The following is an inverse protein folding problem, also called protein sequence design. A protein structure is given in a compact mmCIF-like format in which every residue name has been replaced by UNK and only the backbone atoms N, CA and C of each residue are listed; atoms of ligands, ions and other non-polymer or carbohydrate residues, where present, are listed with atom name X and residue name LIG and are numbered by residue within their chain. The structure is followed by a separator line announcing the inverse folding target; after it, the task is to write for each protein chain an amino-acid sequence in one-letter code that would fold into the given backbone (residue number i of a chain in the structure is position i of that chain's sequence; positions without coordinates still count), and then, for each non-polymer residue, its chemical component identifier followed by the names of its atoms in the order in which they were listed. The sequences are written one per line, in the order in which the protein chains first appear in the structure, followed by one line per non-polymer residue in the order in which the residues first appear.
data_IF_662670582601
#
_entry.id   IF_662670582601
#
_cell.length_a   1.000
_cell.length_b   1.000
_cell.length_c   1.000
_cell.angle_alpha   90.00
_cell.angle_beta   90.00
_cell.angle_gamma   90.00
#
_symmetry.space_group_name_H-M   'P 1'
#
loop_
_entity.id
_entity.type
_entity.pdbx_description
1 polymer ?
2 non-polymer ?
3 non-polymer ?
4 water ?
#
# COMPACT_ATOMS: atom_id res chain seq x y z
N UNK A 1 -6.39 38.90 2.31
CA UNK A 1 -5.85 37.81 3.13
C UNK A 1 -5.67 36.54 2.31
N UNK A 2 -4.86 35.62 2.80
CA UNK A 2 -4.63 34.38 2.09
C UNK A 2 -5.92 33.58 1.97
N UNK A 3 -6.03 32.81 0.90
CA UNK A 3 -7.20 32.00 0.69
C UNK A 3 -7.21 30.81 1.64
N UNK A 4 -8.23 29.97 1.54
CA UNK A 4 -8.31 28.79 2.39
C UNK A 4 -7.34 27.71 1.93
N UNK A 5 -7.08 26.72 2.78
CA UNK A 5 -6.26 25.60 2.36
C UNK A 5 -6.90 24.84 1.19
N UNK A 6 -6.08 24.17 0.39
CA UNK A 6 -6.62 23.33 -0.66
C UNK A 6 -7.37 22.16 -0.05
N UNK A 7 -8.10 21.42 -0.88
CA UNK A 7 -8.83 20.25 -0.37
C UNK A 7 -7.87 19.09 0.01
N UNK A 8 -8.38 18.07 0.70
CA UNK A 8 -7.49 17.02 1.17
C UNK A 8 -6.97 16.14 0.04
N UNK A 9 -5.79 15.56 0.23
CA UNK A 9 -5.25 14.65 -0.75
C UNK A 9 -6.05 13.37 -0.85
N UNK A 10 -5.94 12.69 -1.98
CA UNK A 10 -6.55 11.37 -2.12
C UNK A 10 -5.92 10.38 -1.15
N UNK A 11 -6.68 9.33 -0.84
CA UNK A 11 -6.13 8.20 -0.10
C UNK A 11 -4.96 7.58 -0.85
N UNK A 12 -3.97 7.09 -0.09
CA UNK A 12 -2.81 6.45 -0.67
C UNK A 12 -3.11 5.13 -1.34
N UNK A 13 -2.14 4.60 -2.07
CA UNK A 13 -2.35 3.35 -2.80
C UNK A 13 -2.28 2.17 -1.85
N UNK A 14 -2.69 1.01 -2.36
CA UNK A 14 -2.55 -0.21 -1.58
C UNK A 14 -1.07 -0.51 -1.34
N UNK A 15 -0.78 -1.15 -0.22
CA UNK A 15 0.55 -1.64 0.04
C UNK A 15 0.91 -2.78 -0.91
N UNK A 16 2.18 -3.15 -0.93
CA UNK A 16 2.60 -4.27 -1.78
C UNK A 16 2.03 -5.58 -1.29
N UNK A 17 1.89 -6.53 -2.24
CA UNK A 17 1.59 -7.90 -1.89
C UNK A 17 2.58 -8.40 -0.86
N UNK A 18 2.13 -9.32 -0.01
CA UNK A 18 3.05 -9.96 0.90
C UNK A 18 4.13 -10.73 0.15
N UNK A 19 5.26 -10.96 0.81
CA UNK A 19 6.30 -11.81 0.23
C UNK A 19 5.82 -13.26 0.22
N UNK A 20 6.42 -14.12 -0.60
CA UNK A 20 6.05 -15.54 -0.59
C UNK A 20 6.23 -16.18 0.77
N UNK A 21 5.49 -17.25 0.99
CA UNK A 21 5.66 -18.04 2.17
C UNK A 21 6.94 -18.86 2.14
N UNK A 22 7.17 -19.60 3.22
CA UNK A 22 8.34 -20.47 3.28
C UNK A 22 8.15 -21.72 2.40
N UNK A 23 9.20 -22.52 2.27
CA UNK A 23 9.10 -23.73 1.47
C UNK A 23 8.04 -24.69 2.01
N UNK A 24 7.45 -25.47 1.11
CA UNK A 24 6.45 -26.42 1.53
C UNK A 24 7.09 -27.62 2.21
N UNK A 25 6.26 -28.53 2.72
CA UNK A 25 6.78 -29.74 3.35
C UNK A 25 7.39 -30.73 2.36
N UNK A 26 8.21 -31.63 2.86
CA UNK A 26 8.71 -32.71 2.02
C UNK A 26 7.57 -33.49 1.37
N UNK A 27 7.81 -33.97 0.16
CA UNK A 27 6.81 -34.75 -0.55
C UNK A 27 6.57 -36.10 0.08
N UNK A 28 5.56 -36.82 -0.42
CA UNK A 28 5.29 -38.17 0.10
C UNK A 28 6.34 -39.15 -0.36
N UNK A 29 6.50 -40.27 0.35
CA UNK A 29 7.48 -41.28 -0.06
C UNK A 29 7.23 -41.77 -1.47
N UNK A 30 8.31 -41.88 -2.24
CA UNK A 30 8.23 -42.27 -3.64
C UNK A 30 9.26 -41.57 -4.49
N UNK B 1 -9.11 41.33 -1.11
CA UNK B 1 -9.98 40.16 -0.96
C UNK B 1 -9.20 38.92 -0.60
N UNK B 2 -9.91 37.88 -0.19
CA UNK B 2 -9.27 36.62 0.11
C UNK B 2 -8.89 35.90 -1.18
N UNK B 3 -7.73 35.26 -1.16
CA UNK B 3 -7.23 34.55 -2.31
C UNK B 3 -7.93 33.23 -2.58
N UNK B 4 -7.52 32.54 -3.65
CA UNK B 4 -8.11 31.25 -4.02
C UNK B 4 -7.65 30.14 -3.08
N UNK B 5 -8.22 28.95 -3.20
CA UNK B 5 -7.73 27.85 -2.41
C UNK B 5 -6.28 27.51 -2.72
N UNK B 6 -5.58 26.96 -1.73
CA UNK B 6 -4.27 26.41 -1.95
C UNK B 6 -4.37 25.17 -2.81
N UNK B 7 -3.23 24.62 -3.22
CA UNK B 7 -3.18 23.36 -3.97
C UNK B 7 -3.77 22.22 -3.15
N UNK B 8 -4.26 21.18 -3.80
CA UNK B 8 -4.74 20.02 -3.08
C UNK B 8 -3.62 19.36 -2.31
N UNK B 9 -3.97 18.66 -1.24
CA UNK B 9 -2.99 17.92 -0.48
C UNK B 9 -2.40 16.81 -1.32
N UNK B 10 -1.23 16.34 -0.93
CA UNK B 10 -0.61 15.22 -1.62
C UNK B 10 -1.33 13.91 -1.28
N UNK B 11 -1.19 12.93 -2.17
CA UNK B 11 -1.80 11.63 -1.94
C UNK B 11 -1.25 11.01 -0.65
N UNK B 12 -2.07 10.18 -0.01
CA UNK B 12 -1.67 9.52 1.21
C UNK B 12 -0.55 8.53 1.00
N UNK B 13 0.06 8.08 2.10
CA UNK B 13 1.10 7.06 1.99
C UNK B 13 0.51 5.73 1.56
N UNK B 14 1.37 4.89 0.99
CA UNK B 14 0.95 3.55 0.65
C UNK B 14 0.58 2.78 1.92
N UNK B 15 -0.32 1.83 1.77
CA UNK B 15 -0.73 1.00 2.87
C UNK B 15 0.34 0.00 3.28
N UNK B 16 0.08 -0.70 4.38
CA UNK B 16 1.04 -1.69 4.88
C UNK B 16 1.22 -2.85 3.91
N UNK B 17 2.36 -3.53 4.07
CA UNK B 17 2.59 -4.80 3.37
C UNK B 17 1.44 -5.76 3.57
N UNK B 18 1.11 -6.51 2.52
CA UNK B 18 0.26 -7.67 2.69
C UNK B 18 0.92 -8.72 3.57
N UNK B 19 0.09 -9.61 4.11
CA UNK B 19 0.62 -10.66 4.96
C UNK B 19 1.42 -11.63 4.09
N UNK B 20 2.47 -12.24 4.62
CA UNK B 20 3.23 -13.19 3.81
C UNK B 20 2.37 -14.38 3.40
N UNK B 21 2.78 -15.02 2.32
CA UNK B 21 2.06 -16.13 1.76
C UNK B 21 2.16 -17.36 2.63
N UNK B 22 1.33 -18.36 2.33
CA UNK B 22 1.35 -19.64 3.04
C UNK B 22 2.55 -20.48 2.62
N UNK B 23 2.85 -21.51 3.40
CA UNK B 23 3.88 -22.44 2.99
C UNK B 23 3.59 -22.99 1.59
N UNK B 24 4.65 -23.32 0.86
CA UNK B 24 4.50 -23.82 -0.49
C UNK B 24 3.87 -25.19 -0.57
N UNK B 25 3.63 -25.66 -1.80
CA UNK B 25 3.11 -27.01 -2.02
C UNK B 25 4.08 -28.07 -1.50
N UNK B 26 3.55 -29.24 -1.19
CA UNK B 26 4.41 -30.36 -0.89
C UNK B 26 5.34 -30.68 -2.05
N UNK B 27 6.52 -31.21 -1.74
CA UNK B 27 7.46 -31.58 -2.77
C UNK B 27 6.97 -32.74 -3.61
N UNK B 28 7.69 -33.05 -4.70
CA UNK B 28 7.42 -34.22 -5.53
C UNK B 28 7.46 -35.53 -4.73
N UNK B 29 6.75 -36.54 -5.21
CA UNK B 29 6.75 -37.82 -4.52
C UNK B 29 8.08 -38.58 -4.63
N UNK C 1 -3.47 42.48 -6.48
CA UNK C 1 -4.59 42.95 -5.66
C UNK C 1 -5.44 41.82 -5.05
N UNK C 2 -5.73 40.74 -5.77
CA UNK C 2 -6.40 39.63 -5.12
C UNK C 2 -5.46 39.01 -4.09
N UNK C 3 -6.02 38.31 -3.11
CA UNK C 3 -5.21 37.71 -2.06
C UNK C 3 -4.42 36.53 -2.58
N UNK C 4 -3.35 36.16 -1.87
CA UNK C 4 -2.59 34.97 -2.25
C UNK C 4 -3.40 33.70 -2.03
N UNK C 5 -3.07 32.63 -2.75
CA UNK C 5 -3.70 31.36 -2.49
C UNK C 5 -3.37 30.88 -1.08
N UNK C 6 -4.23 30.05 -0.52
CA UNK C 6 -3.94 29.43 0.76
C UNK C 6 -2.85 28.39 0.67
N UNK C 7 -2.51 27.77 1.80
CA UNK C 7 -1.51 26.70 1.82
C UNK C 7 -2.03 25.43 1.16
N UNK C 8 -1.16 24.46 0.90
CA UNK C 8 -1.61 23.20 0.33
C UNK C 8 -2.56 22.47 1.28
N UNK C 9 -3.39 21.60 0.72
CA UNK C 9 -4.36 20.84 1.49
C UNK C 9 -3.73 19.80 2.39
N UNK C 10 -4.54 19.26 3.30
CA UNK C 10 -4.07 18.22 4.19
C UNK C 10 -3.76 16.95 3.41
N UNK C 11 -2.65 16.31 3.75
CA UNK C 11 -2.29 15.06 3.11
C UNK C 11 -3.38 14.01 3.31
N UNK C 12 -3.54 13.13 2.33
CA UNK C 12 -4.55 12.10 2.37
C UNK C 12 -4.23 10.99 3.35
N UNK C 13 -5.23 10.16 3.67
CA UNK C 13 -5.01 9.02 4.56
C UNK C 13 -4.25 7.90 3.86
N UNK C 14 -3.73 6.99 4.67
CA UNK C 14 -2.98 5.86 4.11
C UNK C 14 -3.89 4.91 3.33
N UNK C 15 -3.27 4.16 2.43
CA UNK C 15 -4.00 3.19 1.65
C UNK C 15 -4.22 1.91 2.42
N UNK C 16 -4.96 1.00 1.79
CA UNK C 16 -5.25 -0.28 2.45
C UNK C 16 -4.04 -1.21 2.48
N UNK C 17 -4.12 -2.21 3.35
CA UNK C 17 -3.10 -3.26 3.38
C UNK C 17 -3.05 -3.96 2.02
N UNK C 18 -1.86 -4.43 1.66
CA UNK C 18 -1.73 -5.24 0.48
C UNK C 18 -2.39 -6.60 0.65
N UNK C 19 -2.45 -7.33 -0.46
CA UNK C 19 -3.07 -8.65 -0.43
C UNK C 19 -2.05 -9.70 0.05
N UNK C 20 -2.50 -10.88 0.47
CA UNK C 20 -1.55 -11.90 0.93
C UNK C 20 -0.56 -12.30 -0.16
N UNK C 21 0.64 -12.68 0.27
CA UNK C 21 1.65 -13.16 -0.64
C UNK C 21 1.30 -14.52 -1.21
N UNK C 22 2.06 -14.95 -2.22
CA UNK C 22 1.87 -16.25 -2.86
C UNK C 22 2.47 -17.38 -2.03
N UNK C 23 2.12 -18.60 -2.39
CA UNK C 23 2.76 -19.76 -1.78
C UNK C 23 4.28 -19.71 -1.92
N UNK C 24 4.97 -20.35 -0.99
CA UNK C 24 6.41 -20.49 -1.11
C UNK C 24 6.76 -21.54 -2.16
N UNK C 25 8.07 -21.80 -2.33
CA UNK C 25 8.51 -22.85 -3.26
C UNK C 25 8.00 -24.22 -2.84
N UNK C 26 7.87 -25.12 -3.81
CA UNK C 26 7.59 -26.51 -3.48
C UNK C 26 8.64 -27.06 -2.51
N UNK C 27 8.19 -27.93 -1.61
CA UNK C 27 9.08 -28.58 -0.68
C UNK C 27 10.04 -29.54 -1.35
N UNK C 28 10.95 -30.12 -0.56
CA UNK C 28 11.89 -31.11 -1.07
C UNK C 28 11.19 -32.38 -1.55
N UNK C 29 11.82 -33.11 -2.46
CA UNK C 29 11.29 -34.39 -2.87
C UNK C 29 11.16 -35.36 -1.69
N UNK C 30 10.16 -36.23 -1.74
CA UNK C 30 9.91 -37.15 -0.65
C UNK C 30 10.74 -38.42 -0.70
X LIG D 1 -12.03 19.51 3.72
X LIG D 1 -13.29 19.45 4.40
X LIG D 1 -12.28 20.02 2.32
X LIG D 1 -11.24 20.87 1.81
X LIG E 1 8.08 -43.71 -4.02
X LIG E 1 7.78 -44.64 -3.01
X LIG E 1 8.39 -44.43 -5.33
X LIG E 1 8.15 -43.55 -6.41
X LIG E 1 9.85 -44.86 -5.33
X LIG E 1 10.61 -43.97 -6.10
#
# INVERSE_FOLDING_TARGET
PPGPPGPPGFRGPAGPNGIPGPPGPPGPPG
PPGPPGPPGFRGPAGPNGIPGPPGPPGPPG
PPGPPGPPGFRGPAGPNGIPGPPGPPGPPG
EDO C1 O1 C2 O2
GOL C1 O1 C2 O2 C3 O3
#
